data_IF_180150812614
#
_entry.id   IF_180150812614
#
_cell.length_a   1.000
_cell.length_b   1.000
_cell.length_c   1.000
_cell.angle_alpha   90.00
_cell.angle_beta   90.00
_cell.angle_gamma   90.00
#
_symmetry.space_group_name_H-M   'P 1'
#
loop_
_entity.id
_entity.type
_entity.pdbx_description
1 polymer ?
#
# COMPACT_ATOMS: atom_id res chain seq x y z
N UNK A 1 48.73 20.24 -29.25
CA UNK A 1 47.41 20.06 -29.48
C UNK A 1 46.87 19.00 -29.35
N UNK A 2 47.29 17.50 -29.85
CA UNK A 2 46.28 16.66 -29.64
C UNK A 2 46.67 16.08 -28.27
N UNK A 3 47.32 16.42 -26.71
CA UNK A 3 46.85 15.94 -25.69
C UNK A 3 45.78 16.59 -24.72
N UNK A 4 45.80 18.05 -25.40
CA UNK A 4 44.13 18.54 -24.70
C UNK A 4 43.07 18.13 -25.29
N UNK A 5 42.84 17.89 -26.67
CA UNK A 5 41.71 17.04 -27.19
C UNK A 5 41.47 16.12 -26.42
N UNK A 6 42.36 15.06 -25.96
CA UNK A 6 42.11 13.28 -25.55
C UNK A 6 41.22 13.72 -24.05
N UNK A 7 42.31 14.90 -23.42
CA UNK A 7 41.52 15.57 -21.97
C UNK A 7 40.27 15.54 -21.98
N UNK A 8 39.78 16.58 -22.98
CA UNK A 8 37.84 16.97 -23.32
C UNK A 8 37.72 16.14 -23.51
N UNK A 9 37.67 14.73 -24.19
CA UNK A 9 36.65 14.07 -24.66
C UNK A 9 36.79 13.19 -23.34
N UNK A 10 38.00 12.49 -22.74
CA UNK A 10 37.52 12.13 -21.56
C UNK A 10 36.97 12.60 -20.39
N UNK A 11 36.84 13.70 -19.82
CA UNK A 11 35.52 14.73 -19.74
C UNK A 11 34.60 14.34 -19.56
N UNK A 12 34.16 14.86 -21.20
CA UNK A 12 32.94 14.58 -21.58
C UNK A 12 32.23 12.86 -21.70
N UNK A 13 32.67 12.50 -21.64
CA UNK A 13 32.51 10.69 -21.73
C UNK A 13 32.22 10.80 -19.98
N UNK A 14 32.93 10.66 -19.05
CA UNK A 14 32.80 11.17 -17.92
C UNK A 14 31.29 12.00 -17.29
N UNK A 15 31.22 12.96 -17.70
CA UNK A 15 29.92 13.87 -17.48
C UNK A 15 28.48 13.31 -18.34
N UNK A 16 28.98 12.43 -19.43
CA UNK A 16 27.79 11.37 -19.83
C UNK A 16 27.28 10.00 -19.35
N UNK A 17 28.46 9.68 -18.87
CA UNK A 17 27.96 9.01 -17.79
C UNK A 17 27.45 9.03 -16.54
N UNK A 18 27.60 9.77 -16.03
CA UNK A 18 27.02 10.43 -15.05
C UNK A 18 26.00 10.60 -15.25
N UNK A 19 25.45 11.29 -15.96
CA UNK A 19 23.99 11.62 -16.06
C UNK A 19 23.14 10.58 -16.78
N UNK A 20 23.75 9.21 -17.08
CA UNK A 20 22.51 8.23 -17.22
C UNK A 20 22.07 7.63 -15.77
N UNK A 21 22.53 7.56 -14.80
CA UNK A 21 22.22 6.98 -13.38
C UNK A 21 20.90 7.80 -12.63
N UNK A 22 20.11 8.69 -13.17
CA UNK A 22 19.27 8.67 -12.46
C UNK A 22 18.21 8.90 -13.42
N UNK A 23 17.58 7.73 -13.71
CA UNK A 23 16.17 7.18 -13.98
C UNK A 23 15.69 6.74 -12.32
N UNK A 24 15.23 7.36 -12.01
CA UNK A 24 13.95 7.05 -10.87
C UNK A 24 12.59 6.19 -11.84
N UNK A 25 13.08 4.90 -11.46
CA UNK A 25 12.19 4.00 -11.79
C UNK A 25 11.00 4.32 -10.54
N UNK A 26 9.75 4.69 -11.73
CA UNK A 26 8.82 4.84 -10.39
C UNK A 26 8.26 3.20 -10.38
N UNK A 27 8.66 2.52 -9.30
CA UNK A 27 8.73 1.08 -8.80
C UNK A 27 7.00 0.98 -8.77
N UNK A 28 6.55 0.28 -9.61
CA UNK A 28 5.51 -0.04 -9.68
C UNK A 28 4.76 -1.19 -8.77
N UNK A 29 3.61 -1.04 -7.91
CA UNK A 29 3.11 -1.48 -6.65
C UNK A 29 3.06 -2.94 -7.13
N UNK A 30 3.87 -3.56 -6.18
CA UNK A 30 3.69 -5.41 -6.20
C UNK A 30 2.73 -5.74 -5.18
N UNK A 31 1.73 -6.50 -5.54
CA UNK A 31 0.65 -6.62 -4.90
C UNK A 31 0.67 -7.87 -4.43
N UNK A 32 0.53 -8.33 -3.31
CA UNK A 32 0.66 -9.84 -2.66
C UNK A 32 -0.86 -10.34 -2.44
N UNK A 33 -0.77 -11.54 -2.46
CA UNK A 33 -2.11 -11.77 -2.20
C UNK A 33 -1.92 -12.04 -0.11
N UNK A 34 -3.10 -12.37 0.00
CA UNK A 34 -3.57 -12.55 1.73
C UNK A 34 -2.01 -13.69 2.33
N UNK A 35 -2.57 -14.07 1.62
CA UNK A 35 -1.32 -15.69 2.48
C UNK A 35 0.28 -15.62 1.76
N UNK A 36 0.69 -14.49 1.11
CA UNK A 36 2.14 -14.15 0.65
C UNK A 36 2.63 -13.21 1.79
N UNK A 37 1.32 -12.17 1.63
CA UNK A 37 1.97 -11.34 2.84
C UNK A 37 2.16 -11.52 4.37
N UNK A 38 1.17 -12.45 4.71
CA UNK A 38 1.37 -13.43 6.04
C UNK A 38 1.87 -14.19 6.25
N UNK A 39 2.44 -15.34 5.32
CA UNK A 39 3.67 -15.82 5.05
C UNK A 39 5.19 -14.59 5.26
N UNK A 40 5.27 -13.62 4.60
CA UNK A 40 6.69 -12.71 4.97
C UNK A 40 6.14 -12.10 5.83
N UNK A 41 5.69 -11.70 6.80
CA UNK A 41 5.04 -11.03 7.83
C UNK A 41 5.69 -12.23 9.40
N UNK A 42 5.46 -13.47 8.85
CA UNK A 42 5.65 -14.59 9.88
C UNK A 42 7.39 -15.28 9.95
N UNK A 43 8.19 -14.85 8.50
CA UNK A 43 9.12 -15.68 8.43
C UNK A 43 10.21 -14.45 8.52
N UNK A 44 10.06 -13.17 8.33
CA UNK A 44 11.16 -12.24 8.13
C UNK A 44 11.37 -11.49 9.37
N UNK A 45 12.58 -11.37 9.95
CA UNK A 45 13.06 -11.43 11.32
C UNK A 45 12.85 -9.46 11.97
N UNK A 46 12.44 -8.82 10.44
CA UNK A 46 11.96 -7.35 10.90
C UNK A 46 10.55 -7.28 9.50
N UNK A 47 9.88 -7.73 10.50
CA UNK A 47 8.65 -7.45 9.19
C UNK A 47 8.14 -6.51 9.03
N UNK A 48 7.49 -6.21 8.27
CA UNK A 48 6.84 -4.61 7.72
C UNK A 48 5.68 -4.74 8.30
N UNK A 49 4.59 -3.42 9.01
CA UNK A 49 3.32 -3.45 8.99
C UNK A 49 2.40 -4.43 7.33
N UNK A 50 0.93 -4.30 7.91
CA UNK A 50 0.45 -5.11 5.92
C UNK A 50 -0.26 -3.72 6.12
N UNK A 51 -0.53 -3.51 4.74
CA UNK A 51 -1.50 -2.55 4.13
C UNK A 51 -2.60 -3.47 3.60
N UNK A 52 -3.75 -3.48 3.39
CA UNK A 52 -4.84 -3.99 2.61
C UNK A 52 -5.47 -2.78 1.80
N UNK A 53 -5.54 -3.13 0.37
CA UNK A 53 -6.87 -2.57 -0.48
C UNK A 53 -7.87 -3.16 -0.46
N UNK A 54 -8.98 -3.53 0.11
CA UNK A 54 -10.32 -3.94 -0.58
C UNK A 54 -11.24 -3.76 -1.08
N UNK A 55 -10.85 -3.99 -2.35
CA UNK A 55 -11.77 -4.02 -3.60
C UNK A 55 -13.20 -5.01 -4.04
N UNK A 56 -13.81 -4.52 -5.13
CA UNK A 56 -14.59 -5.44 -6.27
C UNK A 56 -14.41 -5.09 -7.14
N UNK A 57 -14.24 -6.12 -7.96
CA UNK A 57 -14.66 -5.73 -9.71
C UNK A 57 -15.36 -4.63 -10.17
N UNK A 58 -16.54 -4.52 -9.96
CA UNK A 58 -17.71 -3.54 -9.97
C UNK A 58 -17.14 -2.30 -9.31
N UNK A 59 -16.51 -2.30 -8.18
CA UNK A 59 -16.09 -0.62 -7.67
C UNK A 59 -14.76 0.16 -8.87
N UNK A 60 -15.92 1.39 -9.36
CA UNK A 60 -15.14 2.40 -9.98
C UNK A 60 -14.72 3.36 -9.44
N UNK A 61 -14.80 3.07 -8.35
CA UNK A 61 -13.63 4.26 -7.72
C UNK A 61 -12.50 3.57 -6.48
N UNK A 62 -12.18 2.39 -6.55
CA UNK A 62 -11.54 1.37 -6.58
C UNK A 62 -10.35 1.59 -7.76
N UNK A 63 -11.33 1.31 -8.98
CA UNK A 63 -9.87 1.62 -10.01
C UNK A 63 -9.49 2.62 -10.19
N UNK A 64 -10.01 3.76 -9.73
CA UNK A 64 -9.75 5.18 -9.94
C UNK A 64 -8.58 5.55 -8.51
N UNK A 65 -8.60 4.79 -7.62
CA UNK A 65 -7.85 4.44 -6.61
C UNK A 65 -6.48 3.96 -6.85
N UNK A 66 -6.75 2.68 -7.31
CA UNK A 66 -5.31 2.30 -8.16
C UNK A 66 -5.09 2.71 -9.05
N UNK A 67 -5.41 3.79 -10.39
CA UNK A 67 -4.52 4.72 -10.82
C UNK A 67 -4.05 6.18 -10.42
N UNK A 68 -4.72 6.67 -9.69
CA UNK A 68 -4.40 7.98 -9.54
C UNK A 68 -3.33 8.12 -8.41
N UNK A 69 -3.98 7.10 -7.05
CA UNK A 69 -3.24 6.55 -5.85
C UNK A 69 -2.13 6.41 -5.89
N UNK A 70 -2.25 4.88 -6.24
CA UNK A 70 -1.48 3.99 -5.65
C UNK A 70 -0.23 3.89 -6.56
N UNK A 71 -0.46 3.95 -8.21
CA UNK A 71 0.48 4.59 -8.89
C UNK A 71 1.18 6.12 -8.93
N UNK A 72 0.94 6.68 -8.06
CA UNK A 72 1.56 7.81 -7.96
C UNK A 72 2.82 7.60 -7.21
N UNK A 73 4.06 8.17 -7.87
CA UNK A 73 5.66 7.28 -7.84
C UNK A 73 5.90 7.91 -5.86
N UNK A 74 5.35 9.34 -5.56
CA UNK A 74 5.56 9.25 -3.91
C UNK A 74 4.91 8.37 -3.13
N UNK A 75 3.50 8.14 -3.85
CA UNK A 75 2.72 7.05 -2.72
C UNK A 75 3.04 5.59 -2.82
N UNK A 76 4.01 5.35 -4.22
CA UNK A 76 4.00 3.70 -4.56
C UNK A 76 5.65 3.61 -3.83
N UNK A 77 6.19 4.23 -3.86
CA UNK A 77 8.12 4.24 -3.16
C UNK A 77 7.38 4.42 -1.69
N UNK A 78 7.11 4.62 -1.51
CA UNK A 78 6.58 4.83 0.92
C UNK A 78 6.10 3.71 0.88
N UNK A 79 4.85 3.25 0.19
CA UNK A 79 4.13 2.41 0.61
C UNK A 79 5.23 0.75 0.16
N UNK A 80 6.02 0.57 -1.04
CA UNK A 80 6.27 -0.29 -0.84
C UNK A 80 7.67 -0.40 0.07
N UNK A 81 8.38 0.42 0.78
CA UNK A 81 9.39 0.41 1.66
C UNK A 81 8.98 -0.05 2.56
N UNK A 82 8.01 0.24 3.21
CA UNK A 82 7.08 0.29 4.72
C UNK A 82 6.29 -0.78 4.97
N UNK A 83 5.37 -0.74 3.57
CA UNK A 83 4.19 -1.97 3.76
C UNK A 83 4.45 -3.13 2.97
N UNK A 84 3.47 -4.75 3.48
CA UNK A 84 3.48 -5.25 2.61
C UNK A 84 1.82 -5.12 1.84
N UNK A 85 1.99 -5.02 0.40
CA UNK A 85 0.90 -4.58 -0.24
C UNK A 85 0.05 -5.73 -0.70
N UNK A 86 -1.34 -5.82 -0.31
CA UNK A 86 -2.50 -6.56 0.15
C UNK A 86 -3.51 -6.10 -1.13
N UNK A 87 -3.78 -7.04 -2.14
CA UNK A 87 -4.99 -6.41 -2.84
C UNK A 87 -6.20 -7.58 -2.18
N UNK A 88 -6.83 -6.93 -1.39
CA UNK A 88 -8.18 -8.19 -1.46
C UNK A 88 -10.02 -8.00 -1.96
N UNK A 89 -10.11 -9.05 -2.73
CA UNK A 89 -11.34 -8.70 -3.20
C UNK A 89 -12.40 -8.94 -2.51
N UNK A 90 -13.25 -8.54 -2.03
CA UNK A 90 -14.08 -8.66 -1.08
C UNK A 90 -15.38 -9.42 -1.20
N UNK A 91 -15.18 -9.78 -2.32
CA UNK A 91 -16.19 -10.94 -3.17
C UNK A 91 -15.67 -12.11 -3.22
N UNK A 92 -13.98 -12.03 -3.26
CA UNK A 92 -13.67 -13.16 -3.81
C UNK A 92 -13.99 -14.70 -2.80
N UNK A 93 -13.80 -15.56 -3.48
CA UNK A 93 -14.11 -17.05 -3.23
C UNK A 93 -13.02 -18.01 -2.28
N UNK A 94 -12.03 -17.73 -2.52
CA UNK A 94 -11.16 -18.88 -2.27
C UNK A 94 -10.70 -18.43 -0.87
N UNK A 95 -11.04 -19.43 0.05
CA UNK A 95 -10.68 -19.66 1.51
C UNK A 95 -9.61 -18.65 2.03
N UNK A 96 -9.69 -18.28 3.11
CA UNK A 96 -8.60 -16.91 3.76
C UNK A 96 -8.16 -17.83 5.17
N UNK A 97 -7.17 -18.20 5.56
CA UNK A 97 -6.90 -18.38 6.87
C UNK A 97 -6.12 -17.75 7.65
N UNK A 98 -6.50 -17.07 8.83
CA UNK A 98 -6.31 -15.90 9.47
C UNK A 98 -6.34 -16.10 11.10
N UNK A 99 -5.37 -16.30 11.80
CA UNK A 99 -5.26 -16.54 13.54
C UNK A 99 -6.13 -17.55 13.72
N UNK A 100 -6.36 -18.89 13.21
CA UNK A 100 -6.72 -20.34 13.41
C UNK A 100 -7.54 -20.26 12.62
N UNK A 101 -8.60 -19.56 12.08
CA UNK A 101 -9.95 -19.50 11.64
C UNK A 101 -10.02 -19.14 9.98
N UNK A 102 -10.67 -20.21 9.69
CA UNK A 102 -11.02 -20.13 8.26
C UNK A 102 -11.97 -19.01 7.81
N UNK A 103 -12.14 -17.98 7.06
CA UNK A 103 -12.60 -17.19 6.48
C UNK A 103 -13.23 -17.87 4.82
N UNK A 104 -14.30 -17.81 4.73
CA UNK A 104 -15.20 -18.35 3.70
C UNK A 104 -15.97 -17.12 2.57
N UNK A 105 -16.39 -17.29 1.29
CA UNK A 105 -17.41 -16.41 1.14
C UNK A 105 -18.86 -16.81 1.28
N UNK A 106 -19.17 -15.98 1.43
CA UNK A 106 -21.00 -16.08 1.65
C UNK A 106 -21.65 -15.48 0.60
N UNK A 107 -22.29 -16.44 -0.17
CA UNK A 107 -23.40 -16.02 -1.02
C UNK A 107 -25.01 -14.87 -0.34
N UNK A 108 -24.87 -13.51 -1.06
CA UNK A 108 -25.91 -12.77 -0.45
C UNK A 108 -26.95 -12.39 -1.48
N UNK A 109 -27.88 -12.56 -2.02
CA UNK A 109 -28.82 -12.61 -3.13
C UNK A 109 -28.31 -12.90 -4.23
N UNK A 110 -28.01 -11.90 -4.95
CA UNK A 110 -27.30 -12.40 -6.34
C UNK A 110 -25.71 -11.97 -6.38
N UNK A 111 -25.34 -11.72 -5.15
CA UNK A 111 -23.65 -11.58 -5.15
C UNK A 111 -23.38 -12.15 -4.02
N UNK A 112 -22.35 -11.89 -2.70
CA UNK A 112 -22.05 -12.37 -1.74
C UNK A 112 -20.92 -11.52 -1.44
N UNK A 113 -20.42 -12.03 -0.42
CA UNK A 113 -19.10 -10.83 0.12
C UNK A 113 -18.24 -12.09 1.20
N UNK A 114 -16.78 -11.64 1.18
CA UNK A 114 -15.83 -12.39 1.79
C UNK A 114 -16.21 -12.22 3.04
N UNK A 115 -15.99 -13.37 3.72
CA UNK A 115 -16.00 -12.90 5.52
C UNK A 115 -14.99 -12.24 6.01
N UNK A 116 -13.25 -13.15 5.79
CA UNK A 116 -12.28 -11.50 5.88
C UNK A 116 -12.59 -10.21 5.75
N UNK A 117 -13.04 -9.89 4.73
CA UNK A 117 -13.03 -8.45 3.99
C UNK A 117 -13.98 -7.44 5.26
N UNK A 118 -15.38 -8.70 5.44
CA UNK A 118 -16.46 -8.46 6.48
C UNK A 118 -16.07 -8.22 7.40
N UNK A 119 -14.67 -9.09 8.33
CA UNK A 119 -14.35 -8.89 9.56
C UNK A 119 -13.18 -7.47 9.44
N UNK A 120 -12.62 -7.49 8.55
CA UNK A 120 -11.87 -6.22 8.41
C UNK A 120 -12.77 -4.96 8.25
N UNK A 121 -13.50 -4.97 7.60
CA UNK A 121 -14.35 -3.89 7.47
C UNK A 121 -15.27 -3.86 8.45
N UNK A 122 -15.57 -4.55 9.77
CA UNK A 122 -16.33 -4.16 10.66
C UNK A 122 -17.80 -4.36 10.51
N UNK A 123 -17.82 -4.99 9.84
CA UNK A 123 -19.59 -5.38 8.54
C UNK A 123 -19.89 -4.06 7.97
N UNK A 124 -19.17 -3.55 7.81
CA UNK A 124 -19.58 -2.21 7.05
C UNK A 124 -19.19 -2.54 5.86
N UNK A 125 -19.61 -3.17 4.61
CA UNK A 125 -19.33 -3.48 3.17
C UNK A 125 -19.17 -2.40 2.07
N UNK A 126 -17.78 -1.44 2.34
CA UNK A 126 -18.00 -0.08 1.76
C UNK A 126 -16.51 -0.10 1.18
N UNK A 127 -16.70 0.04 -0.26
CA UNK A 127 -15.67 0.20 -0.99
C UNK A 127 -14.89 1.43 -1.93
N UNK A 128 -13.73 1.33 -2.47
CA UNK A 128 -12.85 1.58 -1.66
C UNK A 128 -12.73 1.50 0.08
N UNK A 129 -12.29 0.64 0.74
CA UNK A 129 -11.32 0.60 1.98
C UNK A 129 -10.03 -0.24 2.30
N UNK A 130 -9.24 0.85 2.57
CA UNK A 130 -8.13 0.56 2.62
C UNK A 130 -7.91 0.05 4.76
N UNK A 131 -6.96 -0.67 4.79
CA UNK A 131 -6.50 -1.36 6.02
C UNK A 131 -4.96 -1.34 6.72
N UNK A 132 -5.09 -1.06 7.82
CA UNK A 132 -3.45 -0.98 7.93
C UNK A 132 -3.77 -1.81 9.23
N UNK A 133 -2.22 -2.59 9.34
CA UNK A 133 -2.06 -3.73 10.18
C UNK A 133 -0.79 -3.99 10.73
N UNK A 134 -0.50 -3.57 12.34
CA UNK A 134 0.75 -3.99 12.36
C UNK A 134 1.69 -4.98 12.31
N UNK A 135 3.04 -5.05 12.67
CA UNK A 135 3.51 -6.09 12.73
C UNK A 135 3.64 -7.70 12.71
N UNK A 136 2.27 -7.81 14.17
CA UNK A 136 1.91 -8.64 14.91
C UNK A 136 0.48 -9.02 14.30
N UNK A 137 -0.11 -8.53 13.00
CA UNK A 137 -1.47 -8.42 11.95
C UNK A 137 -2.58 -7.94 13.02
N UNK A 138 -2.16 -7.07 13.85
CA UNK A 138 -3.75 -6.44 14.31
C UNK A 138 -4.01 -5.38 13.87
N UNK A 139 -5.22 -5.30 13.77
CA UNK A 139 -5.73 -3.97 13.00
C UNK A 139 -5.46 -3.03 13.99
N UNK A 140 -4.57 -2.07 12.99
CA UNK A 140 -4.38 -0.29 13.41
C UNK A 140 -6.29 0.41 13.02
N UNK A 141 -6.22 0.32 11.55
CA UNK A 141 -7.37 1.21 11.41
C UNK A 141 -7.93 0.57 10.02
N UNK A 142 -9.38 0.64 9.75
CA UNK A 142 -9.89 1.29 8.46
C UNK A 142 -9.79 2.30 7.82
N UNK A 143 -9.66 2.74 7.20
CA UNK A 143 -10.21 4.51 6.11
C UNK A 143 -10.64 3.85 5.00
N UNK A 144 -12.34 4.20 5.20
CA UNK A 144 -12.70 4.43 4.35
C UNK A 144 -12.71 5.22 3.00
N UNK A 145 -13.42 4.70 1.63
CA UNK A 145 -13.33 5.83 0.89
C UNK A 145 -12.45 5.98 -0.13
N UNK A 146 -12.34 6.55 -0.87
CA UNK A 146 -11.25 6.87 -1.74
C UNK A 146 -10.43 8.45 -1.56
N UNK A 147 -9.38 7.90 -1.32
CA UNK A 147 -8.35 9.31 -0.70
C UNK A 147 -7.29 9.63 -2.44
N UNK A 148 -7.25 10.91 -1.90
CA UNK A 148 -6.32 11.79 -3.25
C UNK A 148 -4.78 11.11 -2.83
N UNK A 149 -3.59 10.77 -3.62
CA UNK A 149 -2.09 10.72 -3.60
C UNK A 149 -1.76 11.54 -1.91
N UNK A 150 -1.72 12.38 -1.64
CA UNK A 150 -1.01 13.30 -1.26
C UNK A 150 -2.00 13.43 0.54
N UNK A 151 -3.24 13.10 0.72
CA UNK A 151 -3.93 12.41 2.05
C UNK A 151 -3.81 11.02 2.28
N UNK A 152 -3.95 10.43 1.22
CA UNK A 152 -3.71 9.19 1.61
C UNK A 152 -2.20 8.96 2.00
N UNK A 153 -0.79 9.41 1.60
CA UNK A 153 0.49 9.47 1.74
C UNK A 153 0.64 9.71 2.82
N UNK A 154 -0.25 10.83 3.84
CA UNK A 154 -0.43 11.62 5.26
C UNK A 154 -0.73 10.35 5.84
N UNK A 155 -1.86 9.71 5.73
CA UNK A 155 -2.41 8.21 6.49
C UNK A 155 -1.32 7.29 6.40
N UNK A 156 -0.68 6.76 5.58
CA UNK A 156 0.10 5.82 5.49
C UNK A 156 1.01 6.25 6.10
N UNK A 157 1.98 7.09 6.16
CA UNK A 157 3.20 8.06 6.99
C UNK A 157 2.61 7.85 8.70
N UNK A 158 1.33 8.08 8.91
CA UNK A 158 1.01 8.10 10.33
C UNK A 158 0.83 6.63 10.80
N UNK A 159 0.72 5.76 10.12
CA UNK A 159 0.85 4.79 10.46
C UNK A 159 2.34 3.97 10.41
N UNK A 160 2.89 4.21 9.20
CA UNK A 160 4.47 3.76 8.81
C UNK A 160 5.27 4.16 9.49
N UNK A 161 5.37 5.27 9.72
CA UNK A 161 6.61 6.09 11.20
C UNK A 161 6.19 5.84 12.17
N UNK A 162 5.34 4.97 12.85
CA UNK A 162 4.58 4.74 14.11
C UNK A 162 4.38 6.11 14.53
N UNK A 163 3.69 6.97 13.86
CA UNK A 163 2.92 8.11 14.40
C UNK A 163 2.25 8.03 15.35
N UNK A 164 1.85 7.20 14.93
CA UNK A 164 0.32 6.94 15.84
C UNK A 164 0.15 5.99 17.38
N UNK A 165 1.74 5.72 17.65
CA UNK A 165 1.99 5.33 19.14
C UNK A 165 2.20 6.66 20.43
N UNK A 166 2.32 7.60 19.49
CA UNK A 166 2.70 8.56 20.25
C UNK A 166 1.99 9.83 19.77
N UNK A 167 0.64 10.03 19.13
CA UNK A 167 -0.28 11.36 18.86
C UNK A 167 -1.18 10.47 18.17
N UNK A 168 -2.37 11.46 18.65
CA UNK A 168 -3.56 11.12 17.77
C UNK A 168 -3.35 11.73 16.27
N UNK A 169 -4.47 11.47 15.53
CA UNK A 169 -4.74 11.34 14.10
C UNK A 169 -5.18 12.89 13.88
N UNK A 170 -5.74 13.47 15.16
CA UNK A 170 -6.00 14.74 15.11
C UNK A 170 -5.16 15.64 14.59
N UNK A 171 -4.54 15.42 15.68
CA UNK A 171 -3.22 16.54 15.76
C UNK A 171 -2.37 16.18 15.17
N UNK A 172 -1.80 14.91 14.51
CA UNK A 172 -1.16 14.45 13.37
C UNK A 172 -1.50 15.53 11.93
N UNK A 173 -2.66 15.47 11.79
CA UNK A 173 -3.48 15.71 10.52
C UNK A 173 -3.12 17.63 10.82
N UNK A 174 -3.31 18.15 11.62
CA UNK A 174 -4.06 19.53 11.82
C UNK A 174 -5.29 19.69 11.64
N UNK A 175 -6.24 18.86 11.98
CA UNK A 175 -7.62 18.97 12.19
C UNK A 175 -8.43 19.49 13.19
N UNK A 176 -7.58 20.26 13.87
CA UNK A 176 -7.55 20.68 14.99
C UNK A 176 -8.70 22.60 15.00
N UNK A 177 -10.07 21.77 14.58
CA UNK A 177 -10.73 23.05 14.99
C UNK A 177 -11.42 23.10 12.99
N UNK A 178 -11.96 22.40 12.88
CA UNK A 178 -13.07 22.30 11.49
C UNK A 178 -14.28 21.84 12.12
#
# INVERSE_FOLDING_TARGET
MKVLSLQFTKFLLILVIAFTTFMVNAQEVEWLTWEEAAEMASTDKNPKKIFIDVYTDWCGWCKKMDKDTFQNPKVSAYMTENFYMVKLDGEGKDPIEFKGKTYKFVPSGRKGYHEFAAALLQGRLSYPTTIFLDEEMNMLSPVPGYQKPKPFLNIAKYFGDDIYKDQDWKTYSGEEGR
#
